data_IF_059455940427
#
_entry.id   IF_059455940427
#
_cell.length_a   1.000
_cell.length_b   1.000
_cell.length_c   1.000
_cell.angle_alpha   90.00
_cell.angle_beta   90.00
_cell.angle_gamma   90.00
#
_symmetry.space_group_name_H-M   'P 1'
#
loop_
_entity.id
_entity.type
_entity.pdbx_description
1 polymer ?
#
# COMPACT_ATOMS: atom_id res chain seq x y z
N UNK A 1 7.17 -17.46 1.49
CA UNK A 1 7.24 -16.34 3.27
C UNK A 1 7.60 -15.40 2.53
N UNK A 2 6.43 -14.31 2.02
CA UNK A 2 7.27 -12.84 1.90
C UNK A 2 6.66 -11.94 2.86
N UNK A 3 7.79 -11.59 3.61
CA UNK A 3 7.86 -10.62 4.72
C UNK A 3 7.37 -9.29 4.74
N UNK A 4 6.08 -9.11 5.22
CA UNK A 4 5.84 -7.55 5.19
C UNK A 4 7.08 -6.69 5.33
N UNK A 5 7.02 -5.50 4.54
CA UNK A 5 8.25 -4.68 4.95
C UNK A 5 7.94 -3.40 5.48
N UNK A 6 8.25 -2.82 6.30
CA UNK A 6 8.15 -1.37 7.01
C UNK A 6 9.30 -0.48 6.00
N UNK A 7 8.90 0.54 4.85
CA UNK A 7 9.29 1.11 4.42
C UNK A 7 9.69 2.89 4.61
N UNK A 8 10.53 3.79 4.24
CA UNK A 8 10.29 5.22 4.29
C UNK A 8 9.61 5.62 2.92
N UNK A 9 8.61 6.71 2.70
CA UNK A 9 8.64 7.33 1.88
C UNK A 9 9.23 8.76 1.19
N UNK A 10 10.43 8.02 0.80
CA UNK A 10 11.53 8.45 0.09
C UNK A 10 11.28 8.06 -1.27
N UNK A 11 10.51 8.04 -2.28
CA UNK A 11 10.00 7.48 -3.74
C UNK A 11 10.34 8.03 -4.85
N UNK A 12 11.57 8.92 -4.25
CA UNK A 12 12.89 9.64 -5.46
C UNK A 12 13.04 8.60 -6.83
N UNK A 13 12.34 7.60 -6.84
CA UNK A 13 12.01 6.83 -8.00
C UNK A 13 11.67 5.26 -7.70
N UNK A 14 10.29 5.32 -7.48
CA UNK A 14 10.08 3.59 -7.73
C UNK A 14 9.43 3.27 -6.33
N UNK A 15 7.85 2.14 -6.91
CA UNK A 15 7.04 1.65 -6.53
C UNK A 15 7.33 0.37 -5.74
N UNK A 16 7.03 0.26 -4.35
CA UNK A 16 7.11 -0.41 -3.09
C UNK A 16 5.75 -1.56 -3.38
N UNK A 17 6.91 -2.45 -4.19
CA UNK A 17 5.94 -3.98 -4.13
C UNK A 17 6.10 -4.78 -3.07
N UNK A 18 4.96 -5.62 -3.05
CA UNK A 18 5.29 -6.52 -1.79
C UNK A 18 4.23 -7.98 -2.38
N UNK A 19 4.54 -8.82 -1.73
CA UNK A 19 3.68 -10.12 -2.16
C UNK A 19 4.04 -11.07 -3.12
N UNK A 20 2.82 -12.17 -3.63
CA UNK A 20 3.46 -12.88 -5.01
C UNK A 20 3.81 -11.80 -6.26
N UNK A 21 4.97 -12.28 -7.28
CA UNK A 21 5.43 -11.64 -8.31
C UNK A 21 5.78 -10.42 -7.62
N UNK A 22 7.32 -10.34 -7.48
CA UNK A 22 7.69 -9.66 -6.86
C UNK A 22 9.01 -9.24 -8.16
N UNK A 23 8.63 -9.32 -9.56
CA UNK A 23 9.39 -8.67 -10.56
C UNK A 23 9.03 -7.34 -10.94
N UNK A 24 9.31 -6.39 -10.42
CA UNK A 24 10.21 -4.55 -11.21
C UNK A 24 9.43 -4.91 -12.44
N UNK A 25 9.83 -5.76 -13.12
CA UNK A 25 9.43 -5.88 -14.79
C UNK A 25 8.23 -6.69 -15.03
N UNK A 26 7.15 -6.43 -14.38
CA UNK A 26 5.96 -6.87 -15.12
C UNK A 26 4.63 -6.14 -14.33
N UNK A 27 4.78 -4.94 -14.31
CA UNK A 27 4.04 -3.35 -14.27
C UNK A 27 3.54 -3.17 -15.78
N UNK A 28 3.07 -3.36 -16.32
CA UNK A 28 2.12 -2.37 -17.09
C UNK A 28 1.20 -2.04 -16.30
N UNK A 29 1.66 0.08 -16.40
CA UNK A 29 0.59 0.70 -15.60
C UNK A 29 -0.90 0.36 -15.41
N UNK A 30 -1.25 0.66 -14.21
CA UNK A 30 -2.81 0.56 -13.80
C UNK A 30 -3.50 1.09 -14.78
N UNK A 31 -4.46 0.95 -15.38
CA UNK A 31 -5.29 1.16 -16.40
C UNK A 31 -6.08 2.47 -15.37
N UNK A 32 -6.41 3.49 -16.09
CA UNK A 32 -6.70 4.45 -15.98
C UNK A 32 -8.12 4.43 -15.57
N UNK A 33 -8.31 5.01 -14.25
CA UNK A 33 -9.85 4.70 -13.40
C UNK A 33 -10.49 6.12 -13.45
N UNK A 34 -11.28 6.48 -14.17
CA UNK A 34 -11.81 7.28 -13.85
C UNK A 34 -13.12 7.70 -12.73
N UNK A 35 -12.70 7.42 -11.48
CA UNK A 35 -13.60 8.80 -10.41
C UNK A 35 -12.39 9.75 -9.99
N UNK A 36 -12.85 11.28 -10.19
CA UNK A 36 -11.73 12.40 -9.68
C UNK A 36 -11.64 12.31 -7.73
N UNK A 37 -11.18 12.41 -7.87
CA UNK A 37 -10.75 11.98 -6.00
C UNK A 37 -10.24 13.79 -5.73
N UNK A 38 -10.90 13.98 -5.11
CA UNK A 38 -10.62 15.48 -5.18
C UNK A 38 -8.85 15.84 -4.93
N UNK A 39 -8.94 16.72 -5.32
CA UNK A 39 -7.22 17.23 -4.63
C UNK A 39 -6.83 17.48 -3.50
N UNK A 40 -5.54 17.05 -3.24
CA UNK A 40 -4.97 17.23 -1.61
C UNK A 40 -5.20 18.61 -1.73
N UNK A 41 -5.42 19.25 -0.49
CA UNK A 41 -5.50 20.25 -0.06
C UNK A 41 -4.11 20.67 0.65
N UNK A 42 -3.58 22.09 -0.02
CA UNK A 42 -2.35 22.59 0.07
C UNK A 42 -0.86 22.30 -0.75
N UNK A 43 -0.01 21.82 0.54
CA UNK A 43 1.51 20.73 -0.15
C UNK A 43 1.34 18.89 0.44
N UNK A 44 -0.13 18.36 0.50
CA UNK A 44 -0.25 17.22 0.92
C UNK A 44 0.30 16.85 -1.06
N UNK A 45 0.17 15.58 -0.57
CA UNK A 45 0.60 14.50 -1.65
C UNK A 45 -0.48 13.31 -2.25
N UNK A 46 -0.46 12.39 -2.77
CA UNK A 46 -1.25 11.62 -2.69
C UNK A 46 -0.80 10.26 -2.58
N UNK A 47 -0.62 9.99 -1.39
CA UNK A 47 -0.66 8.17 -0.91
C UNK A 47 -1.79 7.70 -1.79
N UNK A 48 -1.40 6.30 -2.66
CA UNK A 48 -2.26 5.37 -3.62
C UNK A 48 -2.04 3.75 -3.03
N UNK A 49 -2.76 3.07 -2.55
CA UNK A 49 -2.00 1.77 -2.21
C UNK A 49 -2.84 1.10 -3.02
N UNK A 50 -2.20 -0.03 -4.13
CA UNK A 50 -3.63 -0.98 -4.81
C UNK A 50 -2.90 -2.18 -3.69
N UNK A 51 -4.00 -2.92 -2.98
CA UNK A 51 -3.60 -3.99 -2.57
C UNK A 51 -4.76 -5.53 -2.97
N UNK A 52 -4.15 -6.33 -3.00
CA UNK A 52 -4.93 -7.46 -3.38
C UNK A 52 -4.57 -8.30 -2.36
N UNK A 53 -5.98 -8.94 -1.62
CA UNK A 53 -5.62 -9.91 -0.34
C UNK A 53 -5.58 -11.20 -0.47
N UNK A 54 -5.10 -12.08 0.19
CA UNK A 54 -4.75 -13.70 0.01
C UNK A 54 -6.20 -14.37 0.55
N UNK A 55 -6.01 -14.99 0.64
CA UNK A 55 -7.12 -16.25 1.51
C UNK A 55 -7.45 -15.63 2.78
N UNK A 56 -6.66 -15.04 3.59
CA UNK A 56 -6.78 -14.49 4.83
C UNK A 56 -6.68 -12.19 5.25
N UNK A 57 -7.43 -11.93 3.88
CA UNK A 57 -7.64 -10.25 4.16
C UNK A 57 -7.63 -9.79 5.13
N UNK A 58 -8.44 -10.67 6.31
CA UNK A 58 -8.84 -10.05 7.32
C UNK A 58 -6.93 -9.67 8.40
N UNK A 59 -6.27 -10.28 7.63
CA UNK A 59 -5.01 -9.94 8.81
C UNK A 59 -4.23 -8.80 8.34
N UNK A 60 -4.42 -8.65 7.16
CA UNK A 60 -3.71 -7.39 6.41
C UNK A 60 -4.11 -6.19 6.91
N UNK A 61 -3.23 -5.31 7.29
CA UNK A 61 -3.57 -3.86 7.67
C UNK A 61 -2.25 -3.48 7.21
N UNK A 62 -2.73 -1.90 7.38
CA UNK A 62 -1.44 -1.15 6.61
C UNK A 62 -1.58 0.35 7.47
N UNK A 63 -0.47 0.87 7.40
CA UNK A 63 -0.44 2.46 8.18
C UNK A 63 0.56 3.52 7.43
N UNK A 64 0.53 4.35 7.43
CA UNK A 64 1.55 6.16 6.92
C UNK A 64 1.55 6.42 8.21
N UNK A 65 3.02 7.33 8.44
CA UNK A 65 3.46 7.87 9.46
C UNK A 65 3.93 9.40 8.91
N UNK A 66 3.61 9.84 8.99
CA UNK A 66 4.45 11.31 8.94
C UNK A 66 5.20 12.05 9.65
N UNK A 67 6.36 11.48 10.31
CA UNK A 67 7.34 11.91 11.20
C UNK A 67 7.65 13.38 11.92
N UNK A 68 7.22 14.30 10.71
CA UNK A 68 7.04 15.92 10.92
C UNK A 68 5.97 16.08 11.65
N UNK A 69 4.69 16.07 11.10
CA UNK A 69 3.32 16.11 11.65
C UNK A 69 2.70 15.28 12.69
N UNK A 70 3.40 14.13 12.88
CA UNK A 70 2.56 12.78 13.67
C UNK A 70 1.65 11.99 13.13
N UNK A 71 0.70 12.92 12.00
CA UNK A 71 -0.42 12.39 11.07
C UNK A 71 -0.23 10.70 10.91
N UNK A 72 -1.05 9.98 11.42
CA UNK A 72 -1.07 8.94 11.01
C UNK A 72 -2.75 8.35 9.67
N UNK A 73 -2.39 7.73 8.65
CA UNK A 73 -3.31 7.28 7.95
C UNK A 73 -3.16 5.88 7.97
N UNK A 74 -4.37 4.86 7.87
CA UNK A 74 -4.32 3.64 8.25
C UNK A 74 -5.86 2.89 7.66
N UNK A 75 -5.76 1.84 7.29
CA UNK A 75 -6.23 0.82 6.90
C UNK A 75 -6.45 -0.78 6.86
N UNK A 76 -7.32 -1.06 6.93
CA UNK A 76 -7.58 -2.78 7.28
C UNK A 76 -8.92 -3.32 7.25
N UNK A 77 -8.85 -4.52 8.03
CA UNK A 77 -10.90 -5.06 7.62
C UNK A 77 -10.68 -5.57 6.54
N UNK A 78 -10.08 -6.34 5.98
CA UNK A 78 -10.21 -6.22 4.52
C UNK A 78 -10.74 -7.68 4.25
N UNK A 79 -11.48 -7.92 3.44
CA UNK A 79 -11.99 -8.90 2.70
C UNK A 79 -10.88 -10.18 2.13
N UNK A 80 -11.12 -11.40 2.37
CA UNK A 80 -10.16 -12.42 1.58
C UNK A 80 -10.40 -12.16 0.23
N UNK A 81 -9.29 -12.35 -0.23
CA UNK A 81 -9.38 -12.45 -2.18
C UNK A 81 -9.88 -11.44 -3.11
N UNK A 82 -9.18 -10.28 -2.54
CA UNK A 82 -10.48 -9.10 -2.85
C UNK A 82 -9.17 -8.35 -3.16
N UNK A 83 -9.45 -7.21 -4.38
CA UNK A 83 -8.45 -6.14 -4.41
C UNK A 83 -9.20 -4.67 -3.78
N UNK A 84 -8.28 -4.13 -3.23
CA UNK A 84 -8.83 -2.70 -2.63
C UNK A 84 -7.68 -1.44 -3.21
N UNK A 85 -8.18 -0.31 -3.66
CA UNK A 85 -7.39 1.04 -3.65
C UNK A 85 -7.63 2.04 -2.80
N UNK A 86 -6.78 2.08 -2.23
CA UNK A 86 -6.64 3.20 -1.13
C UNK A 86 -6.38 4.14 -1.55
N UNK A 87 -6.74 5.28 -1.22
CA UNK A 87 -5.83 7.23 -1.43
C UNK A 87 -6.46 7.71 -0.46
N UNK A 88 -4.86 8.35 0.22
CA UNK A 88 -5.07 9.54 0.83
C UNK A 88 -4.56 10.65 0.78
N UNK A 89 -4.65 11.46 1.25
CA UNK A 89 -3.96 12.55 0.81
C UNK A 89 -2.80 12.39 2.33
N UNK A 90 -1.53 12.98 2.23
CA UNK A 90 -0.43 12.84 3.32
C UNK A 90 0.49 13.82 3.41
N UNK A 91 0.84 14.48 4.32
CA UNK A 91 1.83 15.52 3.91
C UNK A 91 3.33 15.15 3.54
N UNK A 92 3.63 16.54 2.32
CA UNK A 92 4.86 16.18 1.12
C UNK A 92 6.38 15.89 1.79
N UNK A 93 6.43 15.51 3.45
CA UNK A 93 7.55 15.58 4.10
C UNK A 93 7.75 13.73 3.57
N UNK A 94 8.98 13.53 4.43
CA UNK A 94 9.28 12.02 4.59
C UNK A 94 7.78 11.13 5.99
N UNK A 95 7.66 10.52 4.73
CA UNK A 95 6.49 9.39 5.96
C UNK A 95 7.10 8.12 5.78
N UNK A 96 6.72 7.21 6.64
CA UNK A 96 6.73 5.94 6.50
C UNK A 96 5.56 4.81 6.66
N UNK A 97 5.49 3.93 5.32
CA UNK A 97 4.09 3.19 4.79
C UNK A 97 4.79 1.71 5.75
N UNK A 98 3.86 1.10 6.64
CA UNK A 98 3.90 0.09 7.17
C UNK A 98 2.95 -0.62 6.54
N UNK A 99 3.03 -1.95 6.57
CA UNK A 99 1.85 -2.41 6.44
C UNK A 99 2.14 -4.31 6.72
N UNK A 100 0.75 -4.93 7.51
CA UNK A 100 1.50 -5.93 8.42
C UNK A 100 0.25 -6.88 8.19
N UNK A 101 0.72 -8.04 8.81
CA UNK A 101 0.22 -9.20 8.62
C UNK A 101 0.09 -10.30 10.14
N UNK A 102 -1.34 -9.70 10.44
CA UNK A 102 -1.37 -10.30 12.01
C UNK A 102 -1.12 -11.78 12.42
N UNK A 103 -0.95 -12.40 11.35
CA UNK A 103 -0.33 -13.97 11.84
C UNK A 103 1.38 -14.48 11.61
N UNK A 104 1.91 -13.24 10.54
CA UNK A 104 3.08 -13.50 10.70
C UNK A 104 3.79 -14.13 9.01
N UNK A 105 2.85 -14.51 8.43
CA UNK A 105 2.93 -15.79 7.12
C UNK A 105 3.22 -14.49 6.12
N UNK A 106 2.68 -13.59 6.10
CA UNK A 106 2.08 -12.59 5.33
C UNK A 106 1.53 -13.00 3.78
N UNK A 107 1.06 -12.02 2.92
CA UNK A 107 0.62 -12.22 2.50
C UNK A 107 0.32 -13.19 1.06
N UNK A 108 1.74 -13.97 0.86
CA UNK A 108 1.98 -14.69 -0.08
C UNK A 108 3.12 -15.84 0.18
N UNK A 109 2.39 -17.34 -0.52
CA UNK A 109 2.20 -17.25 -1.72
C UNK A 109 1.08 -18.80 -1.31
N UNK A 110 1.55 -19.77 -0.08
CA UNK A 110 0.86 -20.96 0.30
C UNK A 110 -0.41 -20.79 0.32
N UNK A 111 -1.18 -19.62 1.14
CA UNK A 111 -1.91 -19.25 0.96
C UNK A 111 -3.09 -18.29 0.15
N UNK A 112 -2.69 -18.17 -1.18
CA UNK A 112 -3.42 -17.38 -1.62
C UNK A 112 -2.46 -16.59 -2.49
N UNK A 113 -2.50 -15.94 -3.77
CA UNK A 113 -1.58 -14.76 -4.37
C UNK A 113 -2.06 -13.62 -4.10
N UNK A 114 -1.60 -12.68 -2.48
CA UNK A 114 -2.05 -11.29 -3.24
C UNK A 114 -0.61 -10.81 -2.26
N UNK A 115 -0.69 -9.75 -2.76
CA UNK A 115 -0.15 -7.99 -3.42
C UNK A 115 0.02 -7.07 -3.24
N UNK A 116 0.85 -6.07 -3.01
CA UNK A 116 0.31 -4.45 -3.03
C UNK A 116 1.02 -3.67 -3.59
N UNK A 117 1.25 -2.31 -4.05
CA UNK A 117 1.62 -1.82 -4.67
C UNK A 117 1.55 -0.09 -4.28
N UNK A 118 2.31 0.44 -3.82
CA UNK A 118 2.59 1.85 -3.32
C UNK A 118 3.13 2.65 -4.24
N UNK A 119 1.92 4.37 -4.74
CA UNK A 119 2.60 5.19 -4.91
C UNK A 119 2.14 6.62 -3.87
N UNK A 120 3.20 7.50 -4.25
CA UNK A 120 3.41 8.86 -3.90
C UNK A 120 3.19 10.12 -4.60
N UNK A 121 2.49 11.06 -5.20
CA UNK A 121 2.49 11.40 -6.54
C UNK A 121 2.11 12.65 -6.10
#
# INVERSE_FOLDING_TARGET
>A
HDYLLNRGCDFSVGETLGGCNQCVECTSAPTSSPTAFPACPGNEKYFELELKTDNYGGETSWKVTSPTSGEVTAGGGYQSSTTYTEKRCIQSDACTFEISDSYGDGICCSYGQGSYTVWVN
#
